data_IF_342057725259
#
_entry.id   IF_342057725259
#
_cell.length_a   1.000
_cell.length_b   1.000
_cell.length_c   1.000
_cell.angle_alpha   90.00
_cell.angle_beta   90.00
_cell.angle_gamma   90.00
#
_symmetry.space_group_name_H-M   'P 1'
#
loop_
_entity.id
_entity.type
_entity.pdbx_description
1 polymer ?
#
# COMPACT_ATOMS: atom_id res chain seq x y z
N UNK A 1 12.81 -5.82 18.90
CA UNK A 1 13.97 -6.61 17.27
C UNK A 1 14.45 -5.29 16.80
N UNK A 2 15.60 -5.49 16.22
CA UNK A 2 16.12 -4.42 15.45
C UNK A 2 16.05 -5.14 14.17
N UNK A 3 15.22 -3.79 13.62
CA UNK A 3 14.71 -4.28 12.02
C UNK A 3 15.31 -4.00 10.89
N UNK A 4 16.95 -2.92 11.27
CA UNK A 4 17.49 -2.47 10.53
C UNK A 4 17.39 -1.37 9.09
N UNK A 5 16.14 -0.14 9.68
CA UNK A 5 15.71 0.66 9.03
C UNK A 5 16.21 1.95 9.04
N UNK A 6 16.98 2.03 10.17
CA UNK A 6 17.75 3.27 10.17
C UNK A 6 18.58 3.85 9.46
N UNK A 7 18.14 4.95 9.06
CA UNK A 7 18.65 5.69 7.97
C UNK A 7 18.39 5.41 6.51
N UNK A 8 17.29 4.06 6.59
CA UNK A 8 16.92 3.88 5.63
C UNK A 8 15.89 5.23 4.73
N UNK A 9 15.43 5.02 3.38
CA UNK A 9 14.93 6.31 2.91
C UNK A 9 14.11 5.06 2.45
N UNK A 10 12.62 5.43 2.45
CA UNK A 10 11.60 4.77 2.06
C UNK A 10 10.48 6.13 1.48
N UNK A 11 10.14 5.46 0.12
CA UNK A 11 8.95 5.90 -0.51
C UNK A 11 7.21 5.10 -0.16
N UNK A 12 6.13 6.11 -0.01
CA UNK A 12 5.15 5.16 0.55
C UNK A 12 4.04 6.16 -0.45
N UNK A 13 3.35 5.26 -1.33
CA UNK A 13 2.45 6.04 -2.09
C UNK A 13 1.39 5.96 -1.66
N UNK A 14 0.34 6.72 -1.60
CA UNK A 14 -1.03 6.73 -0.97
C UNK A 14 -0.29 6.81 0.77
N UNK A 15 0.67 7.67 1.46
CA UNK A 15 0.79 7.87 2.67
C UNK A 15 0.49 8.65 3.19
N UNK A 16 -1.52 9.65 2.87
CA UNK A 16 -2.08 10.42 3.47
C UNK A 16 -3.13 9.68 4.43
N UNK A 17 -3.06 8.74 4.01
CA UNK A 17 -4.36 8.10 5.12
C UNK A 17 -4.01 6.56 5.06
N UNK A 18 -4.85 5.75 6.13
CA UNK A 18 -4.94 4.18 6.16
C UNK A 18 -3.85 3.38 6.05
N UNK A 19 -3.69 2.75 5.55
CA UNK A 19 -2.48 1.87 5.82
C UNK A 19 -1.21 2.27 5.30
N UNK A 20 -0.83 3.10 4.05
CA UNK A 20 -0.14 3.82 4.12
C UNK A 20 0.25 4.87 4.95
N UNK A 21 -0.35 5.43 5.35
CA UNK A 21 0.09 6.32 6.62
C UNK A 21 0.87 5.63 7.80
N UNK A 22 0.17 4.36 8.39
CA UNK A 22 0.79 3.65 9.28
C UNK A 22 1.77 2.84 8.78
N UNK A 23 2.59 2.44 7.64
CA UNK A 23 3.35 2.00 6.86
C UNK A 23 4.56 2.79 7.26
N UNK A 24 3.98 4.18 7.08
CA UNK A 24 5.14 5.40 6.94
C UNK A 24 5.44 5.71 8.43
N UNK A 25 4.79 5.72 9.28
CA UNK A 25 4.63 6.07 11.19
C UNK A 25 5.52 4.81 11.48
N UNK A 26 4.82 3.48 11.21
CA UNK A 26 6.17 2.09 11.68
C UNK A 26 7.38 2.52 10.99
N UNK A 27 7.43 3.01 9.65
CA UNK A 27 9.43 2.79 9.28
C UNK A 27 9.74 4.03 9.92
N UNK A 28 9.25 5.27 10.02
CA UNK A 28 9.60 6.57 11.24
C UNK A 28 10.30 5.82 12.64
N UNK A 29 9.29 5.35 13.57
CA UNK A 29 9.62 5.10 14.52
C UNK A 29 10.46 3.58 14.43
N UNK A 30 11.02 3.22 13.33
CA UNK A 30 12.29 2.25 13.50
C UNK A 30 13.58 3.37 12.51
N UNK A 31 13.26 4.23 12.47
CA UNK A 31 14.51 5.03 12.22
C UNK A 31 14.42 5.61 10.63
N UNK A 32 13.86 5.05 10.05
CA UNK A 32 13.67 5.25 8.53
C UNK A 32 13.39 7.03 8.51
N UNK A 33 13.74 7.04 6.93
CA UNK A 33 13.57 8.28 6.87
C UNK A 33 12.34 7.99 5.49
N UNK A 34 11.29 8.75 5.32
CA UNK A 34 10.13 8.47 5.02
C UNK A 34 9.47 9.55 4.43
N UNK A 35 9.28 9.02 2.57
CA UNK A 35 8.40 10.15 1.68
C UNK A 35 7.04 9.01 1.66
N UNK A 36 6.21 10.15 1.70
CA UNK A 36 4.56 10.16 1.76
C UNK A 36 4.15 10.60 0.28
N UNK A 37 3.58 10.06 -0.65
CA UNK A 37 3.24 10.53 -1.62
C UNK A 37 2.01 10.39 -2.09
N UNK A 38 0.92 11.55 -2.04
CA UNK A 38 -0.57 11.74 -2.48
C UNK A 38 -0.82 13.09 -2.80
N UNK A 39 -2.13 12.56 -3.73
CA UNK A 39 -2.35 14.08 -4.38
C UNK A 39 -2.63 15.06 -3.92
N UNK A 40 -3.50 15.28 -2.58
CA UNK A 40 -3.85 16.38 -2.00
C UNK A 40 -3.08 16.66 -0.76
N UNK A 41 -2.35 18.19 -1.47
CA UNK A 41 -1.26 18.66 -0.41
C UNK A 41 -1.30 19.10 0.83
N UNK A 42 -2.44 19.57 0.93
CA UNK A 42 -2.99 19.77 2.48
C UNK A 42 -3.20 18.71 3.54
N UNK A 43 -3.57 17.65 3.13
CA UNK A 43 -4.11 16.08 3.52
C UNK A 43 -2.81 15.69 4.05
N UNK A 44 -2.05 15.68 3.34
CA UNK A 44 -0.63 15.16 2.82
C UNK A 44 0.78 15.45 3.96
N UNK A 45 0.56 16.91 3.55
CA UNK A 45 1.37 17.94 5.11
C UNK A 45 0.58 17.81 6.19
N UNK A 46 -0.57 17.36 6.58
CA UNK A 46 -1.18 17.13 7.90
C UNK A 46 -0.52 15.67 8.38
N UNK A 47 -0.35 14.75 6.94
CA UNK A 47 -0.44 13.46 7.61
C UNK A 47 1.37 13.56 8.53
N UNK A 48 2.02 13.96 7.32
CA UNK A 48 3.39 13.93 7.58
C UNK A 48 3.90 14.84 9.06
N UNK A 49 2.73 15.84 9.04
CA UNK A 49 3.11 16.62 10.93
C UNK A 49 3.00 15.89 11.86
N UNK A 50 1.38 14.58 11.53
CA UNK A 50 0.72 13.84 12.44
C UNK A 50 2.10 12.80 13.06
N UNK A 51 2.87 12.18 11.65
CA UNK A 51 3.80 11.29 11.66
C UNK A 51 5.05 11.78 12.47
N UNK A 52 5.19 13.03 12.08
CA UNK A 52 6.77 13.72 12.52
C UNK A 52 6.65 13.72 14.19
N UNK A 53 5.65 14.26 14.61
CA UNK A 53 4.67 14.17 16.19
C UNK A 53 5.00 12.91 16.90
N UNK A 54 4.59 12.13 16.50
CA UNK A 54 4.28 10.85 16.95
C UNK A 54 5.82 9.76 16.82
N UNK A 55 6.55 9.92 15.78
CA UNK A 55 8.05 9.08 16.02
C UNK A 55 9.12 10.07 15.96
N UNK A 56 9.03 11.53 16.29
CA UNK A 56 9.76 11.94 15.97
C UNK A 56 10.68 11.93 15.15
N UNK A 57 10.56 10.74 13.96
CA UNK A 57 10.99 10.66 12.16
C UNK A 57 11.14 12.02 11.65
N UNK A 58 11.79 11.64 10.20
CA UNK A 58 12.02 12.47 9.31
C UNK A 58 10.99 12.04 8.06
N UNK A 59 10.25 12.85 8.02
CA UNK A 59 8.75 12.29 7.34
C UNK A 59 9.09 13.94 5.82
N UNK A 60 9.01 13.03 4.51
CA UNK A 60 9.01 14.54 3.68
C UNK A 60 7.57 14.08 3.26
N UNK A 61 6.60 14.97 2.50
CA UNK A 61 5.42 15.02 1.83
C UNK A 61 5.62 15.33 0.29
N UNK A 62 5.57 14.73 -0.68
CA UNK A 62 5.72 14.57 -2.19
C UNK A 62 4.36 14.72 -2.55
N UNK A 63 3.50 15.62 -3.11
CA UNK A 63 2.64 15.58 -3.35
C UNK A 63 2.60 15.35 -4.95
N UNK A 64 1.53 14.50 -5.29
CA UNK A 64 1.65 13.76 -6.73
C UNK A 64 0.85 12.76 -7.31
N UNK A 65 0.00 12.73 -8.22
CA UNK A 65 -0.44 12.03 -8.81
C UNK A 65 0.09 10.62 -9.18
N UNK A 66 0.02 9.57 -8.93
CA UNK A 66 1.09 8.21 -9.54
C UNK A 66 0.57 7.61 -11.29
N UNK A 67 -0.95 8.18 -11.41
CA UNK A 67 -0.65 7.81 -12.44
C UNK A 67 -0.51 8.96 -13.64
N UNK A 68 0.50 10.01 -12.85
CA UNK A 68 1.00 10.93 -13.97
C UNK A 68 2.61 10.18 -14.43
N UNK A 69 2.49 10.61 -15.63
CA UNK A 69 4.13 9.86 -16.02
C UNK A 69 5.10 10.63 -15.72
N UNK A 70 5.00 11.71 -14.80
CA UNK A 70 6.88 12.54 -14.42
C UNK A 70 6.55 12.13 -13.21
N UNK A 71 5.49 11.35 -12.21
CA UNK A 71 5.43 11.18 -10.73
C UNK A 71 7.10 10.55 -10.68
N UNK A 72 7.25 9.69 -11.30
CA UNK A 72 8.18 8.63 -10.83
C UNK A 72 9.71 9.39 -10.72
N UNK A 73 9.80 10.43 -12.10
CA UNK A 73 10.95 11.03 -11.99
C UNK A 73 10.76 12.15 -10.79
N UNK A 74 9.82 12.70 -10.52
CA UNK A 74 9.78 13.94 -9.18
C UNK A 74 9.87 12.75 -7.87
N UNK A 75 9.49 12.13 -7.78
CA UNK A 75 9.23 10.99 -6.41
C UNK A 75 10.84 10.56 -5.94
N UNK A 76 11.79 9.83 -7.35
CA UNK A 76 12.82 9.64 -7.19
C UNK A 76 14.31 10.80 -6.57
N UNK A 77 13.64 12.13 -7.85
CA UNK A 77 14.71 13.17 -7.41
C UNK A 77 14.48 13.59 -6.03
N UNK A 78 13.46 13.96 -5.82
CA UNK A 78 12.88 13.99 -3.61
C UNK A 78 13.64 13.13 -3.29
N UNK A 79 13.79 11.84 -3.41
CA UNK A 79 14.30 10.53 -2.24
C UNK A 79 16.21 11.54 -2.33
N UNK A 80 16.92 11.52 -3.67
CA UNK A 80 17.86 11.47 -3.95
C UNK A 80 18.42 12.84 -3.65
N UNK A 81 17.49 14.14 -3.19
CA UNK A 81 17.90 15.71 -3.33
C UNK A 81 18.04 15.52 -1.75
N UNK A 82 17.02 15.08 -0.72
CA UNK A 82 17.06 15.29 0.35
C UNK A 82 17.75 14.17 1.13
N UNK A 83 17.83 13.03 0.70
CA UNK A 83 18.87 11.80 1.41
C UNK A 83 19.47 11.25 0.78
N UNK A 84 19.90 11.53 -0.69
CA UNK A 84 20.81 10.58 -1.26
C UNK A 84 21.05 9.30 -1.61
N UNK A 85 19.57 8.68 -1.68
CA UNK A 85 19.59 7.21 -1.37
C UNK A 85 18.09 6.96 -1.99
N UNK A 86 18.07 5.77 -2.32
CA UNK A 86 16.52 4.68 -2.25
C UNK A 86 16.32 3.83 -1.80
N UNK A 87 16.25 2.95 -1.10
CA UNK A 87 15.93 2.04 -0.67
C UNK A 87 14.31 1.62 -0.56
N UNK A 88 13.73 1.55 -0.18
CA UNK A 88 12.33 0.78 0.31
C UNK A 88 11.52 1.79 -0.34
N UNK A 89 10.62 0.64 -1.48
CA UNK A 89 9.63 1.17 -2.40
C UNK A 89 8.20 0.57 -1.91
N UNK A 90 6.94 1.54 -1.31
CA UNK A 90 5.79 0.65 -0.95
C UNK A 90 4.88 1.48 -2.02
N UNK A 91 4.31 0.53 -3.09
CA UNK A 91 3.43 0.95 -4.01
C UNK A 91 1.95 0.42 -2.91
N UNK A 92 1.27 1.49 -2.59
CA UNK A 92 -0.07 1.64 -1.57
C UNK A 92 -0.84 2.35 -2.07
N UNK A 93 -1.09 3.07 -3.32
CA UNK A 93 -2.03 3.82 -3.69
C UNK A 93 -2.68 2.89 -4.75
N UNK A 94 -3.97 3.55 -4.34
CA UNK A 94 -4.94 2.69 -5.19
C UNK A 94 -6.63 2.93 -3.95
N UNK A 95 -7.54 3.01 -4.87
CA UNK A 95 -9.10 3.02 -4.89
C UNK A 95 -10.18 1.63 -5.18
N UNK A 96 -10.80 1.29 -4.34
CA UNK A 96 -11.78 -0.04 -5.19
C UNK A 96 -12.39 0.95 -6.17
N UNK A 97 -12.38 0.30 -7.21
CA UNK A 97 -13.51 0.65 -8.53
C UNK A 97 -14.12 -0.50 -8.82
N UNK A 98 -14.81 -1.19 -8.42
CA UNK A 98 -15.42 -2.52 -7.81
C UNK A 98 -16.81 -2.98 -8.44
N UNK A 99 -16.90 -3.26 -10.00
CA UNK A 99 -18.56 -3.10 -10.08
C UNK A 99 -18.77 -4.48 -10.67
N UNK A 100 -20.20 -4.94 -11.25
CA UNK A 100 -20.43 -5.89 -11.98
C UNK A 100 -19.62 -6.09 -13.39
N UNK A 101 -19.17 -7.01 -14.05
CA UNK A 101 -18.43 -6.87 -15.55
C UNK A 101 -18.79 -6.44 -16.51
N UNK A 102 -20.61 -6.51 -16.34
CA UNK A 102 -21.38 -5.87 -18.01
C UNK A 102 -20.94 -4.32 -17.56
N UNK A 103 -21.23 -3.62 -16.44
CA UNK A 103 -21.26 -2.34 -16.01
C UNK A 103 -19.59 -1.63 -15.88
N UNK A 104 -18.85 -2.08 -16.15
CA UNK A 104 -17.59 -1.80 -16.32
C UNK A 104 -17.04 -1.00 -17.99
N UNK A 105 -16.71 0.51 -17.65
CA UNK A 105 -16.73 0.39 -19.27
C UNK A 105 -14.79 0.73 -19.50
N UNK A 106 -14.57 0.60 -20.91
CA UNK A 106 -13.74 1.21 -21.56
C UNK A 106 -12.68 2.29 -20.64
N UNK A 107 -12.76 2.92 -20.07
CA UNK A 107 -12.36 3.75 -19.41
C UNK A 107 -12.54 3.17 -17.72
N UNK A 108 -13.13 2.60 -16.91
CA UNK A 108 -12.69 2.39 -15.74
C UNK A 108 -12.08 1.01 -16.32
N UNK A 109 -11.72 0.56 -17.10
CA UNK A 109 -10.36 -0.40 -17.16
C UNK A 109 -8.86 0.85 -17.23
N UNK A 110 -9.22 1.56 -17.64
CA UNK A 110 -7.90 2.17 -18.19
C UNK A 110 -7.68 3.08 -16.91
N UNK A 111 -8.44 3.49 -16.26
CA UNK A 111 -8.50 4.11 -14.94
C UNK A 111 -7.43 3.79 -14.06
N UNK A 112 -8.16 2.31 -13.43
CA UNK A 112 -7.89 1.52 -13.09
C UNK A 112 -6.61 0.87 -13.02
N UNK A 113 -6.23 0.43 -14.18
CA UNK A 113 -4.95 0.04 -14.32
C UNK A 113 -3.92 1.11 -14.55
N UNK A 114 -4.58 2.20 -14.84
CA UNK A 114 -3.02 3.57 -15.08
C UNK A 114 -3.20 3.95 -13.62
N UNK A 115 -3.85 4.04 -12.45
CA UNK A 115 -3.49 4.24 -10.91
C UNK A 115 -2.73 2.86 -10.32
N UNK A 116 -3.07 1.77 -11.02
CA UNK A 116 -2.94 0.75 -9.93
C UNK A 116 -1.81 0.03 -10.44
N UNK A 117 -1.47 -0.63 -11.76
CA UNK A 117 -0.85 -1.02 -12.74
C UNK A 117 0.37 -0.12 -13.14
N UNK A 118 0.11 0.69 -14.22
CA UNK A 118 1.25 1.79 -14.46
C UNK A 118 1.89 2.42 -13.39
N UNK A 119 1.07 3.25 -12.55
CA UNK A 119 1.67 3.93 -11.41
C UNK A 119 3.19 3.04 -10.80
N UNK A 120 2.90 1.73 -10.18
CA UNK A 120 3.37 1.29 -9.92
C UNK A 120 4.55 0.72 -10.44
N UNK A 121 4.30 0.34 -11.90
CA UNK A 121 5.58 -0.38 -12.88
C UNK A 121 6.14 1.12 -13.12
N UNK A 122 6.05 1.96 -12.88
CA UNK A 122 6.72 3.08 -13.48
C UNK A 122 7.54 3.29 -11.94
N UNK A 123 7.00 3.45 -11.37
CA UNK A 123 7.79 3.82 -10.08
C UNK A 123 8.92 2.90 -9.55
N UNK A 124 8.91 1.51 -9.62
CA UNK A 124 9.59 0.23 -9.38
C UNK A 124 10.81 0.41 -10.82
N UNK A 125 10.35 1.12 -12.25
CA UNK A 125 11.45 0.83 -12.94
C UNK A 125 12.54 2.23 -12.88
N UNK A 126 11.83 3.37 -12.33
CA UNK A 126 12.51 4.86 -11.40
C UNK A 126 13.14 3.76 -10.86
N UNK A 127 12.62 3.59 -9.42
CA UNK A 127 13.74 3.16 -8.21
C UNK A 127 14.78 2.35 -8.28
N UNK A 128 14.47 1.07 -9.27
CA UNK A 128 15.19 0.10 -9.25
C UNK A 128 16.90 0.46 -9.55
N UNK A 129 17.48 1.61 -10.38
CA UNK A 129 18.18 1.90 -10.65
C UNK A 129 18.83 2.62 -9.71
N UNK A 130 18.53 2.79 -8.34
CA UNK A 130 18.92 3.64 -7.40
C UNK A 130 19.04 2.68 -6.29
N UNK A 131 18.21 1.86 -6.15
CA UNK A 131 18.36 0.80 -5.27
C UNK A 131 19.67 0.15 -5.59
N UNK A 132 19.86 -0.54 -6.87
CA UNK A 132 21.56 -0.97 -7.34
C UNK A 132 22.56 -0.08 -6.27
N UNK A 133 22.31 1.05 -6.88
CA UNK A 133 23.44 2.12 -6.39
C UNK A 133 23.74 1.94 -4.66
N UNK A 134 22.55 1.10 -4.16
CA UNK A 134 22.65 1.15 -2.32
C UNK A 134 23.14 -0.18 -2.22
N UNK A 135 23.55 -1.68 -3.01
CA UNK A 135 23.84 -2.48 -2.67
C UNK A 135 22.13 -3.39 -2.68
N UNK A 136 21.07 -3.26 -2.74
CA UNK A 136 20.18 -3.55 -2.68
C UNK A 136 18.45 -2.69 -2.64
N UNK A 137 17.34 -3.29 -2.48
CA UNK A 137 16.00 -2.26 -1.70
C UNK A 137 14.94 -3.71 -1.59
N UNK A 138 13.82 -3.08 -1.13
CA UNK A 138 12.71 -3.65 -0.66
C UNK A 138 11.23 -3.03 -1.39
N UNK A 139 10.57 -4.24 -2.30
CA UNK A 139 9.77 -3.28 -3.49
C UNK A 139 8.27 -4.13 -2.61
N UNK A 140 7.79 -3.52 -1.85
CA UNK A 140 6.31 -4.36 -1.46
C UNK A 140 4.95 -3.36 -2.50
N UNK A 141 4.22 -4.31 -2.70
CA UNK A 141 3.13 -4.14 -3.85
C UNK A 141 2.32 -4.15 -2.93
N UNK A 142 1.02 -3.52 -2.53
CA UNK A 142 -0.08 -3.65 -1.41
C UNK A 142 -1.57 -3.90 -2.70
N UNK A 143 -2.03 -5.26 -2.63
CA UNK A 143 -2.98 -5.76 -3.28
C UNK A 143 -4.45 -5.72 -2.46
N UNK A 144 -5.34 -6.48 -2.85
CA UNK A 144 -6.05 -6.95 -2.05
C UNK A 144 -6.18 -8.48 -2.11
N UNK A 145 -7.06 -9.58 -1.48
CA UNK A 145 -7.80 -10.74 -1.45
C UNK A 145 -8.70 -10.79 -3.24
N UNK A 146 -9.12 -9.87 -3.42
CA UNK A 146 -9.51 -10.33 -5.07
C UNK A 146 -9.01 -10.50 -5.94
N UNK A 147 -7.49 -9.97 -5.97
CA UNK A 147 -5.87 -10.35 -6.81
C UNK A 147 -5.94 -12.04 -6.37
N UNK A 148 -6.86 -12.48 -5.89
CA UNK A 148 -6.14 -13.72 -5.54
C UNK A 148 -7.31 -14.87 -5.69
N UNK A 149 -8.77 -14.24 -5.21
CA UNK A 149 -9.94 -14.96 -5.56
C UNK A 149 -10.79 -14.16 -5.97
N UNK A 150 -11.12 -13.97 -7.51
CA UNK A 150 -12.29 -12.55 -7.81
C UNK A 150 -13.34 -13.58 -7.09
N UNK A 151 -14.29 -12.14 -6.58
CA UNK A 151 -15.79 -12.66 -6.75
C UNK A 151 -16.23 -11.84 -7.87
N UNK A 152 -17.74 -12.11 -7.51
CA UNK A 152 -18.53 -11.22 -8.34
C UNK A 152 -18.59 -9.98 -8.09
N UNK A 153 -19.01 -8.72 -9.02
CA UNK A 153 -19.00 -7.23 -9.16
C UNK A 153 -17.80 -6.86 -8.25
N UNK A 154 -16.60 -7.56 -9.06
CA UNK A 154 -15.03 -7.20 -8.38
C UNK A 154 -14.08 -6.53 -9.54
N UNK A 155 -14.95 -6.82 -10.59
CA UNK A 155 -14.11 -5.88 -11.87
C UNK A 155 -14.04 -4.25 -11.75
N UNK A 156 -13.00 -3.63 -12.21
CA UNK A 156 -12.02 -4.24 -12.94
C UNK A 156 -10.84 -4.36 -11.92
N UNK A 157 -10.67 -4.00 -10.42
CA UNK A 157 -10.03 -4.16 -9.56
C UNK A 157 -9.00 -5.36 -9.14
N UNK A 158 -10.20 -6.72 -9.30
CA UNK A 158 -9.30 -7.99 -9.41
C UNK A 158 -8.53 -8.45 -9.91
N UNK A 159 -8.54 -7.72 -11.62
CA UNK A 159 -7.51 -8.00 -12.32
C UNK A 159 -6.20 -7.08 -12.32
N UNK A 160 -6.34 -5.54 -11.80
CA UNK A 160 -5.36 -5.07 -11.80
C UNK A 160 -4.27 -5.55 -10.76
N UNK A 161 -4.95 -6.07 -9.75
CA UNK A 161 -4.22 -6.51 -8.37
C UNK A 161 -4.06 -8.32 -8.68
N UNK A 162 -4.26 -8.85 -8.99
CA UNK A 162 -4.05 -10.33 -9.96
C UNK A 162 -2.84 -9.75 -10.58
N UNK A 163 -2.87 -8.66 -11.49
CA UNK A 163 -1.64 -8.23 -12.28
C UNK A 163 -0.42 -8.07 -11.54
N UNK A 164 -0.98 -6.85 -10.56
CA UNK A 164 0.43 -6.90 -9.46
C UNK A 164 1.01 -8.26 -8.81
N UNK A 165 0.12 -9.40 -8.33
CA UNK A 165 0.87 -10.08 -7.68
C UNK A 165 1.57 -10.92 -8.97
N UNK A 166 1.53 -11.03 -9.77
CA UNK A 166 2.43 -11.29 -11.35
C UNK A 166 3.19 -10.80 -11.48
N UNK A 167 3.12 -9.88 -11.26
CA UNK A 167 4.32 -9.10 -11.88
C UNK A 167 5.39 -8.97 -10.50
N UNK A 168 5.05 -9.14 -9.08
CA UNK A 168 5.64 -9.36 -8.32
C UNK A 168 7.01 -10.47 -8.30
N UNK A 169 6.12 -11.86 -8.21
CA UNK A 169 6.65 -13.04 -8.76
C UNK A 169 7.66 -12.84 -9.65
N UNK A 170 7.20 -12.63 -10.96
CA UNK A 170 8.30 -12.13 -12.16
C UNK A 170 9.36 -11.31 -11.81
N UNK A 171 9.03 -10.34 -10.87
CA UNK A 171 10.44 -9.23 -11.11
C UNK A 171 11.57 -9.77 -9.62
N UNK A 172 11.01 -10.50 -8.23
CA UNK A 172 11.40 -11.06 -7.69
C UNK A 172 12.71 -11.97 -8.25
N UNK A 173 12.31 -12.79 -9.07
CA UNK A 173 13.42 -13.78 -9.93
C UNK A 173 14.52 -12.95 -10.68
N UNK A 174 13.72 -11.54 -11.41
CA UNK A 174 14.67 -10.68 -12.21
C UNK A 174 16.12 -10.71 -11.56
N UNK A 175 15.40 -9.40 -9.96
CA UNK A 175 15.92 -8.57 -8.94
C UNK A 175 16.86 -9.48 -7.92
N UNK A 176 16.65 -10.83 -7.74
CA UNK A 176 17.60 -11.29 -6.72
C UNK A 176 18.61 -11.26 -6.70
N UNK A 177 19.35 -11.34 -7.63
CA UNK A 177 20.68 -11.17 -8.43
C UNK A 177 21.57 -9.59 -7.87
N UNK A 178 20.69 -8.69 -7.88
CA UNK A 178 20.60 -6.84 -7.38
C UNK A 178 20.65 -6.90 -5.63
N UNK A 179 19.88 -7.75 -4.94
CA UNK A 179 19.95 -8.05 -3.23
C UNK A 179 18.66 -7.41 -3.52
N UNK A 180 17.71 -7.08 -4.51
CA UNK A 180 16.41 -6.59 -4.43
C UNK A 180 15.08 -7.29 -4.37
N UNK A 181 14.18 -7.70 -3.36
CA UNK A 181 13.19 -8.31 -2.71
C UNK A 181 12.17 -7.28 -3.37
N UNK A 182 11.28 -8.60 -3.55
CA UNK A 182 9.85 -7.87 -4.54
C UNK A 182 8.44 -8.71 -3.46
N UNK A 183 7.42 -8.22 -3.06
CA UNK A 183 6.85 -8.96 -2.19
C UNK A 183 5.24 -8.15 -2.04
N UNK A 184 4.38 -8.59 -2.01
CA UNK A 184 2.79 -8.41 -2.05
C UNK A 184 2.29 -8.84 -0.98
N UNK A 185 1.47 -7.54 -0.60
CA UNK A 185 0.41 -7.67 0.43
C UNK A 185 -0.97 -8.02 0.32
N UNK A 186 -1.68 -8.82 0.62
CA UNK A 186 -3.01 -9.22 0.00
C UNK A 186 -4.01 -9.04 1.38
N UNK A 187 -4.31 -7.49 1.22
CA UNK A 187 -5.14 -7.06 2.25
C UNK A 187 -6.71 -7.40 2.29
N UNK A 188 -7.36 -7.92 3.00
CA UNK A 188 -8.57 -8.47 3.22
C UNK A 188 -9.55 -6.98 4.09
N UNK A 189 -10.69 -7.10 4.25
CA UNK A 189 -11.37 -5.90 5.70
C UNK A 189 -10.34 -5.19 6.16
N UNK A 190 -9.98 -3.73 5.89
CA UNK A 190 -9.53 -3.48 7.08
C UNK A 190 -9.41 -2.06 7.16
N UNK A 191 -9.77 -0.84 8.05
CA UNK A 191 -10.66 0.22 8.57
C UNK A 191 -10.05 1.15 7.65
N UNK A 192 -10.75 1.79 7.19
CA UNK A 192 -10.43 2.84 6.29
C UNK A 192 -10.82 3.66 6.28
N UNK A 193 -10.71 4.78 5.41
CA UNK A 193 -11.15 6.36 4.96
C UNK A 193 -12.69 6.04 4.22
N UNK A 194 -12.54 4.91 3.30
CA UNK A 194 -13.94 4.75 2.66
C UNK A 194 -14.90 3.68 3.49
N UNK A 195 -14.42 3.05 4.71
CA UNK A 195 -15.50 2.37 5.54
C UNK A 195 -15.73 3.93 6.35
N UNK A 196 -15.25 4.90 6.99
CA UNK A 196 -15.72 5.91 7.23
C UNK A 196 -16.75 6.66 6.68
N UNK A 197 -16.34 6.81 5.26
CA UNK A 197 -17.48 7.62 4.32
C UNK A 197 -18.55 6.99 4.33
N UNK A 198 -18.38 5.10 4.03
CA UNK A 198 -19.55 4.66 3.78
C UNK A 198 -20.38 4.78 5.34
N UNK A 199 -19.82 4.29 6.24
CA UNK A 199 -20.96 4.18 7.43
C UNK A 199 -21.55 5.68 8.35
N UNK A 200 -20.86 6.85 7.95
CA UNK A 200 -21.73 8.49 7.66
C UNK A 200 -22.76 8.21 6.44
N UNK A 201 -22.68 7.53 5.75
CA UNK A 201 -23.96 7.93 4.88
C UNK A 201 -24.90 6.57 5.33
N UNK A 202 -24.42 5.85 5.74
CA UNK A 202 -25.29 4.38 6.37
C UNK A 202 -26.21 5.68 7.78
N UNK A 203 -25.32 5.94 8.80
CA UNK A 203 -25.85 6.63 9.97
C UNK A 203 -27.14 7.30 9.72
N UNK A 204 -27.20 8.23 8.51
CA UNK A 204 -27.86 9.02 8.08
C UNK A 204 -29.68 8.86 8.39
N UNK A 205 -29.37 7.31 7.64
CA UNK A 205 -30.39 6.33 7.46
C UNK A 205 -30.81 5.39 8.57
N UNK A 206 -29.72 5.40 9.58
CA UNK A 206 -29.90 4.89 10.84
C UNK A 206 -29.33 5.24 12.35
N UNK A 207 -29.73 6.33 12.65
CA UNK A 207 -28.73 7.33 13.41
C UNK A 207 -27.99 6.78 14.79
N UNK A 208 -28.72 5.38 15.24
CA UNK A 208 -28.36 4.69 15.86
C UNK A 208 -27.90 4.07 15.79
N UNK A 209 -26.88 3.76 14.76
CA UNK A 209 -25.98 2.48 14.62
C UNK A 209 -24.78 3.49 14.89
N UNK A 210 -23.76 2.66 15.96
CA UNK A 210 -22.66 2.84 15.94
C UNK A 210 -21.79 3.04 14.97
N UNK A 211 -19.85 3.09 15.47
CA UNK A 211 -19.06 3.09 14.58
C UNK A 211 -18.72 1.14 14.90
N UNK A 212 -18.94 0.59 15.91
CA UNK A 212 -18.65 -0.36 16.42
C UNK A 212 -19.50 -1.44 15.84
N UNK A 213 -20.97 -1.34 15.43
CA UNK A 213 -21.74 -2.20 15.55
C UNK A 213 -21.37 -2.72 14.00
N UNK A 214 -21.48 -0.92 13.00
CA UNK A 214 -20.86 -1.25 11.36
C UNK A 214 -19.86 -1.81 11.37
N UNK A 215 -18.67 -1.64 11.76
CA UNK A 215 -17.54 -3.10 11.68
C UNK A 215 -18.01 -4.23 12.32
N UNK A 216 -18.51 -4.26 13.22
CA UNK A 216 -19.29 -5.98 13.63
C UNK A 216 -19.97 -6.57 12.64
N UNK A 217 -20.86 -5.81 12.01
CA UNK A 217 -21.77 -6.14 11.14
C UNK A 217 -21.10 -6.52 9.75
N UNK A 218 -20.03 -5.41 9.65
CA UNK A 218 -19.28 -5.92 7.83
C UNK A 218 -18.14 -7.08 8.11
N UNK A 219 -17.78 -7.52 9.53
CA UNK A 219 -17.23 -8.84 9.88
C UNK A 219 -17.67 -9.71 9.80
N UNK A 220 -19.10 -9.47 10.05
CA UNK A 220 -20.51 -10.90 9.38
C UNK A 220 -20.65 -10.95 8.23
N UNK A 221 -20.72 -9.98 7.75
CA UNK A 221 -20.86 -9.91 6.48
C UNK A 221 -20.16 -10.50 5.24
N UNK A 222 -18.71 -10.19 5.87
CA UNK A 222 -17.31 -10.96 4.97
C UNK A 222 -17.46 -12.08 5.27
N UNK A 223 -17.69 -13.17 6.48
CA UNK A 223 -17.41 -13.75 6.64
C UNK A 223 -15.88 -14.12 7.74
N UNK A 224 -15.63 -13.28 8.37
CA UNK A 224 -14.43 -12.95 8.79
C UNK A 224 -13.93 -13.48 10.14
N UNK A 225 -13.04 -14.58 9.65
CA UNK A 225 -13.09 -15.93 11.02
C UNK A 225 -12.50 -15.21 12.19
N UNK A 226 -11.86 -14.47 12.14
CA UNK A 226 -11.05 -13.46 13.23
C UNK A 226 -12.28 -12.86 14.05
N UNK A 227 -13.52 -12.72 13.23
CA UNK A 227 -14.46 -11.96 14.07
C UNK A 227 -14.62 -10.41 14.01
N UNK A 228 -13.75 -9.43 13.33
CA UNK A 228 -13.31 -8.57 13.44
C UNK A 228 -13.00 -7.96 12.06
N UNK A 229 -13.51 -6.71 11.64
CA UNK A 229 -12.14 -5.88 10.86
C UNK A 229 -11.13 -6.03 11.60
N UNK A 230 -10.04 -5.59 10.71
CA UNK A 230 -8.71 -5.53 10.94
C UNK A 230 -8.26 -4.11 11.27
N UNK A 231 -7.32 -3.82 11.84
CA UNK A 231 -7.11 -2.21 12.20
C UNK A 231 -5.66 -1.83 11.32
N UNK A 232 -5.55 -0.62 10.80
CA UNK A 232 -4.59 -0.19 9.84
C UNK A 232 -3.24 -0.43 10.10
N UNK A 233 -2.98 -0.38 11.38
CA UNK A 233 -1.17 -0.62 12.05
C UNK A 233 -0.99 -1.80 11.73
N UNK A 234 -1.75 -3.06 11.49
CA UNK A 234 -1.96 -4.41 11.68
C UNK A 234 -1.25 -4.92 10.34
N UNK A 235 -2.00 -3.98 9.02
CA UNK A 235 -1.17 -4.01 8.02
C UNK A 235 0.14 -3.57 7.45
N UNK A 236 0.36 -2.29 8.25
CA UNK A 236 1.29 -1.67 8.13
C UNK A 236 2.44 -2.24 8.87
N UNK A 237 2.64 -2.97 9.96
CA UNK A 237 3.35 -3.53 10.44
C UNK A 237 3.93 -4.99 9.56
N UNK A 238 3.06 -5.52 8.84
CA UNK A 238 3.64 -6.36 8.00
C UNK A 238 4.65 -5.89 6.44
N UNK A 239 3.90 -5.15 6.03
CA UNK A 239 4.39 -3.90 4.90
C UNK A 239 6.02 -3.63 5.81
N UNK A 240 5.92 -2.85 7.05
CA UNK A 240 7.32 -2.62 8.01
C UNK A 240 8.20 -3.62 8.21
N UNK A 241 7.68 -4.90 8.30
CA UNK A 241 7.91 -6.04 8.46
C UNK A 241 9.09 -6.90 7.05
N UNK A 242 8.52 -6.97 5.82
CA UNK A 242 8.59 -7.05 4.28
C UNK A 242 9.92 -5.61 3.79
N UNK A 243 10.01 -4.88 4.58
CA UNK A 243 10.71 -3.68 4.38
C UNK A 243 12.04 -4.27 4.92
N UNK A 244 11.93 -4.61 6.41
CA UNK A 244 13.32 -4.72 7.07
C UNK A 244 14.34 -5.72 6.95
N UNK A 245 15.11 -5.94 7.59
CA UNK A 245 16.25 -6.50 7.47
C UNK A 245 15.91 -8.22 7.59
N UNK A 246 15.10 -8.01 8.92
CA UNK A 246 14.13 -9.19 8.98
C UNK A 246 13.83 -10.74 7.65
N UNK A 247 13.04 -9.47 6.84
CA UNK A 247 12.90 -10.17 5.83
C UNK A 247 13.62 -10.76 4.85
N UNK A 248 15.11 -10.53 4.91
CA UNK A 248 16.09 -10.70 3.88
C UNK A 248 16.41 -11.88 3.27
N UNK A 249 15.19 -13.31 3.32
CA UNK A 249 15.17 -14.43 2.88
C UNK A 249 13.93 -14.64 2.04
N UNK A 250 12.95 -13.56 2.47
CA UNK A 250 11.15 -13.23 1.51
C UNK A 250 11.32 -12.60 0.63
N UNK A 251 11.73 -13.46 -0.63
CA UNK A 251 11.05 -12.41 -1.78
C UNK A 251 9.92 -13.06 -3.05
N UNK A 252 9.23 -12.44 -3.44
CA UNK A 252 7.99 -13.05 -4.65
C UNK A 252 7.01 -14.14 -3.91
N UNK A 253 6.50 -13.71 -2.75
CA UNK A 253 5.56 -13.87 -2.02
C UNK A 253 4.68 -13.13 -2.03
N UNK A 254 3.43 -13.58 -1.82
CA UNK A 254 1.72 -12.99 -1.54
C UNK A 254 1.37 -12.80 -0.33
N UNK A 255 1.36 -12.30 1.09
CA UNK A 255 1.05 -12.38 1.96
C UNK A 255 -0.49 -11.62 2.42
N UNK A 256 -1.26 -12.88 2.89
CA UNK A 256 -2.60 -12.77 3.40
C UNK A 256 -2.54 -11.70 4.69
N UNK A 257 -2.73 -11.23 4.80
CA UNK A 257 -3.66 -10.22 5.99
C UNK A 257 -4.81 -9.73 5.77
N UNK A 258 -5.80 -10.83 6.07
CA UNK A 258 -7.21 -11.09 6.20
C UNK A 258 -8.13 -11.51 7.20
N UNK A 259 -7.55 -12.01 8.46
CA UNK A 259 -8.28 -12.68 9.42
C UNK A 259 -9.10 -13.91 9.02
N UNK A 260 -8.29 -14.91 7.88
CA UNK A 260 -8.70 -16.41 7.25
C UNK A 260 -9.48 -16.35 6.38
N UNK A 261 -10.31 -14.93 6.18
CA UNK A 261 -11.23 -14.85 5.32
C UNK A 261 -10.79 -15.31 4.17
N UNK A 262 -9.68 -15.15 3.20
CA UNK A 262 -9.34 -16.26 1.58
C UNK A 262 -9.63 -17.27 1.77
N UNK A 263 -10.11 -18.43 0.80
CA UNK A 263 -10.14 -19.65 0.69
C UNK A 263 -8.75 -20.51 0.17
N UNK A 264 -7.76 -19.27 0.03
CA UNK A 264 -6.25 -19.89 -0.91
C UNK A 264 -5.25 -19.26 0.77
N UNK A 265 -4.24 -20.04 0.73
CA UNK A 265 -3.11 -19.57 1.35
C UNK A 265 -2.32 -18.63 0.03
#
# INVERSE_FOLDING_TARGET
MDLGLTDKVAVITGGSEGIGKFAAMRMAEEGARVIIVARRPEVLEQAAQEIRIATEGVVLPVSADVSDRETPAKVVKAALDNFGRLDILVNNAGVSMAKPFEDVSDEDWESDFELKVWGAIRLMRASIPEMRKVGGGRIINVTNLGGRTPGPGSMPTSISRATGIAITKGMSKDLAKDNILVNTVCIGTIKSGQHERRYERLKEANPNLSMDEFYQQTAQARGIPLGRVAETHEAGDVITFLASSMASYVTGVAINIDGGTSPVV
#
